data_IF_501932778824
#
_entry.id   IF_501932778824
#
_cell.length_a   1.000
_cell.length_b   1.000
_cell.length_c   1.000
_cell.angle_alpha   90.00
_cell.angle_beta   90.00
_cell.angle_gamma   90.00
#
_symmetry.space_group_name_H-M   'P 1'
#
loop_
_entity.id
_entity.type
_entity.pdbx_description
1 polymer ?
#
# COMPACT_ATOMS: atom_id res chain seq x y z
N UNK A 1 -15.49 -10.56 -5.59
CA UNK A 1 -14.42 -10.32 -4.38
C UNK A 1 -15.34 -10.27 -3.22
N UNK A 2 -15.32 -11.24 -2.44
CA UNK A 2 -15.88 -10.32 -0.75
C UNK A 2 -14.55 -9.97 0.09
N UNK A 3 -14.77 -8.71 0.78
CA UNK A 3 -14.26 -8.20 1.58
C UNK A 3 -14.77 -8.21 3.23
N UNK A 4 -13.83 -9.13 3.55
CA UNK A 4 -14.21 -9.60 4.88
C UNK A 4 -12.92 -8.79 5.75
N UNK A 5 -13.46 -8.55 7.12
CA UNK A 5 -12.78 -7.91 7.87
C UNK A 5 -13.25 -8.04 9.47
N UNK A 6 -12.02 -8.05 10.48
CA UNK A 6 -12.37 -7.99 11.45
C UNK A 6 -11.92 -6.85 12.23
N UNK A 7 -13.04 -6.13 12.99
CA UNK A 7 -13.14 -4.80 13.83
C UNK A 7 -11.80 -4.81 15.16
N UNK A 8 -11.11 -4.54 15.25
CA UNK A 8 -10.24 -4.00 15.75
C UNK A 8 -10.55 -2.76 17.38
N UNK A 9 -10.28 -3.52 18.32
CA UNK A 9 -10.23 -2.29 19.45
C UNK A 9 -9.27 -1.20 19.17
N UNK A 10 -10.32 0.45 19.68
CA UNK A 10 -9.08 1.66 19.72
C UNK A 10 -8.43 1.16 20.87
N UNK A 11 -7.04 1.97 20.56
CA UNK A 11 -6.20 1.66 21.68
C UNK A 11 -5.14 2.86 21.46
N UNK A 12 -4.87 3.89 22.34
CA UNK A 12 -4.64 5.33 22.69
C UNK A 12 -2.99 4.60 23.30
N UNK A 13 -1.44 4.62 22.39
CA UNK A 13 -0.68 4.69 22.78
C UNK A 13 -0.07 5.85 23.41
N UNK A 14 -0.45 7.11 22.86
CA UNK A 14 0.35 8.47 23.55
C UNK A 14 1.13 8.78 22.34
N UNK A 15 1.48 9.94 22.50
CA UNK A 15 2.63 10.89 21.34
C UNK A 15 1.65 11.00 20.26
N UNK A 16 0.36 10.71 19.73
CA UNK A 16 -0.14 10.45 18.46
C UNK A 16 0.41 9.50 18.09
N UNK A 17 0.35 8.00 18.66
CA UNK A 17 0.78 6.79 17.84
C UNK A 17 -1.10 6.18 18.80
N UNK A 18 -1.46 5.76 17.82
CA UNK A 18 -2.68 4.61 18.35
C UNK A 18 -3.57 4.36 17.20
N UNK A 19 -4.72 3.46 17.69
CA UNK A 19 -5.56 2.60 16.69
C UNK A 19 -7.21 3.36 17.11
N UNK A 20 -8.02 4.00 16.09
CA UNK A 20 -8.65 4.29 16.06
C UNK A 20 -9.68 4.06 14.71
N UNK A 21 -10.98 3.40 15.18
CA UNK A 21 -11.32 2.72 13.99
C UNK A 21 -11.11 2.05 13.30
N UNK A 22 -9.85 0.75 13.63
CA UNK A 22 -9.32 0.30 13.34
C UNK A 22 -9.68 -1.00 12.75
N UNK A 23 -9.47 -1.74 11.17
CA UNK A 23 -9.63 -3.02 11.14
C UNK A 23 -8.55 -4.00 10.46
N UNK A 24 -8.38 -5.24 10.56
CA UNK A 24 -7.99 -6.31 10.21
C UNK A 24 -8.80 -6.89 8.86
N UNK A 25 -7.80 -6.65 7.86
CA UNK A 25 -8.33 -7.36 6.44
C UNK A 25 -8.19 -8.75 6.38
N UNK A 26 -8.93 -9.30 6.21
CA UNK A 26 -9.51 -11.11 6.44
C UNK A 26 -9.28 -11.49 5.00
N UNK A 27 -10.14 -11.00 4.22
CA UNK A 27 -10.40 -11.71 2.85
C UNK A 27 -10.66 -10.03 2.13
N UNK A 28 -9.75 -9.68 1.05
CA UNK A 28 -9.97 -8.77 -0.43
C UNK A 28 -9.99 -9.31 -1.40
N UNK A 29 -10.17 -10.74 -1.69
CA UNK A 29 -9.68 -11.10 -2.52
C UNK A 29 -8.84 -11.90 -3.36
N UNK A 30 -7.22 -11.44 -2.64
CA UNK A 30 -5.88 -12.19 -2.77
C UNK A 30 -5.35 -12.22 -1.07
N UNK A 31 -4.46 -12.97 -1.07
CA UNK A 31 -3.37 -12.51 0.55
C UNK A 31 -2.69 -11.76 0.24
N UNK A 32 -2.81 -10.77 1.26
CA UNK A 32 -1.70 -9.42 1.58
C UNK A 32 -1.20 -9.74 2.94
N UNK A 33 0.24 -11.01 2.92
CA UNK A 33 0.58 -11.41 3.64
C UNK A 33 1.40 -10.53 4.74
N UNK A 34 0.91 -10.08 6.25
CA UNK A 34 1.70 -9.61 6.95
C UNK A 34 1.17 -8.01 7.47
N UNK A 35 -0.14 -8.11 6.73
CA UNK A 35 -0.66 -6.88 6.87
C UNK A 35 -1.74 -6.50 8.17
N UNK A 36 -1.50 -5.84 8.80
CA UNK A 36 -1.68 -5.51 10.64
C UNK A 36 -2.79 -4.57 10.71
N UNK A 37 -2.87 -4.15 11.59
CA UNK A 37 -4.08 -3.16 11.76
C UNK A 37 -3.94 -2.10 10.69
N UNK A 38 -5.11 -1.10 10.18
CA UNK A 38 -5.27 -0.52 9.24
C UNK A 38 -6.46 -0.20 9.42
N UNK A 39 -6.50 1.61 9.36
CA UNK A 39 -7.61 2.16 9.85
C UNK A 39 -8.68 1.88 8.27
N UNK A 40 -9.84 2.12 8.90
CA UNK A 40 -11.12 1.49 8.14
C UNK A 40 -11.30 2.52 6.59
N UNK A 41 -10.82 4.12 6.39
CA UNK A 41 -10.91 4.50 5.33
C UNK A 41 -9.49 4.10 4.06
N UNK A 42 -8.51 3.47 5.05
CA UNK A 42 -7.26 3.47 4.03
C UNK A 42 -7.55 1.53 3.53
N UNK A 43 -8.11 0.66 4.97
CA UNK A 43 -8.67 -0.47 4.44
C UNK A 43 -9.69 -0.45 2.96
N UNK A 44 -10.45 0.69 3.16
CA UNK A 44 -11.40 0.24 2.16
C UNK A 44 -10.93 0.86 0.51
N UNK A 45 -10.29 2.07 1.02
CA UNK A 45 -9.44 2.25 -0.37
C UNK A 45 -8.15 1.58 -0.68
N UNK A 46 -7.04 0.68 0.25
CA UNK A 46 -6.79 -0.16 -0.46
C UNK A 46 -7.60 -1.75 -0.42
N UNK A 47 -7.92 -1.81 -0.61
CA UNK A 47 -9.13 -3.53 -1.09
C UNK A 47 -9.90 -2.71 -1.93
N UNK A 48 -10.27 -1.52 -2.56
CA UNK A 48 -10.71 -0.98 -4.04
C UNK A 48 -10.01 -0.89 -4.56
N UNK A 49 -8.36 -0.42 -4.17
CA UNK A 49 -7.06 -0.35 -5.30
C UNK A 49 -6.71 -2.12 -5.88
N UNK A 50 -6.77 -2.46 -4.60
CA UNK A 50 -6.48 -4.07 -5.22
C UNK A 50 -7.50 -4.47 -6.25
N UNK A 51 -8.52 -4.61 -5.86
CA UNK A 51 -10.04 -5.37 -6.71
C UNK A 51 -10.10 -4.39 -8.05
N UNK A 52 -9.69 -3.70 -8.32
CA UNK A 52 -10.27 -2.46 -9.56
C UNK A 52 -9.11 -1.83 -10.11
N UNK A 53 -7.40 -2.25 -9.89
CA UNK A 53 -6.50 -1.75 -10.64
C UNK A 53 -5.34 -2.84 -10.47
N UNK A 54 -4.64 -3.22 -9.14
CA UNK A 54 -4.13 -4.20 -9.21
C UNK A 54 -4.28 -5.53 -9.76
N UNK A 55 -5.29 -6.04 -9.70
CA UNK A 55 -5.50 -7.18 -10.66
C UNK A 55 -6.22 -7.24 -11.45
N UNK A 56 -6.62 -6.64 -12.01
CA UNK A 56 -7.20 -5.97 -13.75
C UNK A 56 -5.81 -5.80 -14.23
N UNK A 57 -5.03 -5.06 -14.04
CA UNK A 57 -4.08 -4.35 -14.62
C UNK A 57 -2.70 -5.64 -14.56
N UNK A 58 -2.93 -6.51 -14.03
CA UNK A 58 -2.07 -8.15 -13.88
C UNK A 58 -2.13 -8.80 -15.00
N UNK A 59 -3.67 -9.13 -15.04
CA UNK A 59 -4.63 -10.00 -15.98
C UNK A 59 -4.32 -8.87 -17.56
N UNK A 60 -4.59 -8.54 -17.46
CA UNK A 60 -4.71 -7.58 -18.70
C UNK A 60 -3.12 -7.21 -19.47
N UNK A 61 -1.96 -6.55 -18.26
CA UNK A 61 -1.19 -6.14 -19.11
C UNK A 61 0.18 -7.10 -18.84
N UNK A 62 0.19 -7.76 -17.98
CA UNK A 62 0.95 -8.97 -17.55
C UNK A 62 0.60 -10.81 -17.79
N UNK A 63 -0.66 -10.86 -18.99
CA UNK A 63 -1.06 -12.06 -18.71
C UNK A 63 -1.35 -13.43 -17.58
N UNK A 64 -1.55 -12.80 -16.60
CA UNK A 64 -1.33 -13.65 -15.34
C UNK A 64 -2.42 -12.61 -14.34
N UNK A 65 -2.96 -13.57 -13.51
CA UNK A 65 -3.81 -13.39 -12.72
C UNK A 65 -3.37 -13.17 -11.28
N UNK A 66 -3.52 -12.35 -10.24
CA UNK A 66 -2.93 -11.95 -9.50
C UNK A 66 -2.79 -12.88 -8.33
N UNK A 67 -1.67 -13.47 -7.41
CA UNK A 67 -1.71 -14.74 -6.78
C UNK A 67 -1.63 -13.60 -5.21
N UNK A 68 -1.22 -12.88 -4.96
CA UNK A 68 -0.84 -12.26 -3.81
C UNK A 68 -0.20 -10.73 -3.86
N UNK A 69 -0.36 -9.92 -3.09
CA UNK A 69 0.30 -8.47 -2.57
C UNK A 69 1.26 -8.55 -1.24
N UNK A 70 2.84 -7.93 -1.76
CA UNK A 70 3.60 -8.19 -0.67
C UNK A 70 3.68 -6.80 0.22
N UNK A 71 2.89 -7.06 1.15
CA UNK A 71 2.64 -5.92 2.53
C UNK A 71 4.15 -5.63 2.92
N UNK A 72 5.02 -4.73 3.85
CA UNK A 72 5.45 -4.10 4.40
C UNK A 72 5.58 -3.80 5.67
N UNK A 73 4.04 -3.56 5.67
CA UNK A 73 3.44 -3.18 6.50
C UNK A 73 2.46 -2.34 6.96
N UNK A 74 1.50 -1.55 8.27
CA UNK A 74 0.43 -0.72 8.01
C UNK A 74 0.45 0.03 9.62
N UNK A 75 1.13 -0.83 10.60
CA UNK A 75 1.40 0.45 11.77
C UNK A 75 2.68 0.07 11.98
N UNK A 76 3.20 1.35 12.20
CA UNK A 76 4.61 1.94 13.30
C UNK A 76 4.07 3.06 14.05
N UNK A 77 4.78 3.39 15.29
CA UNK A 77 4.70 4.38 15.78
C UNK A 77 6.07 4.99 15.46
N UNK A 78 5.77 6.04 14.56
CA UNK A 78 7.19 6.77 14.53
C UNK A 78 7.03 8.13 13.58
N UNK A 79 7.85 8.83 13.52
CA UNK A 79 7.73 10.24 12.86
C UNK A 79 7.60 9.71 11.21
N UNK A 80 7.54 10.75 10.49
CA UNK A 80 7.88 10.68 9.17
C UNK A 80 9.69 10.60 8.84
N UNK A 81 10.05 9.91 8.14
CA UNK A 81 11.39 9.71 7.72
C UNK A 81 11.79 10.76 7.18
N UNK A 82 13.08 11.75 7.57
CA UNK A 82 13.41 12.60 7.41
C UNK A 82 12.79 14.07 7.62
N UNK A 83 12.45 14.32 8.73
CA UNK A 83 11.23 15.40 9.18
C UNK A 83 12.79 16.04 10.10
N UNK A 84 13.35 17.58 10.10
CA UNK A 84 13.90 18.01 11.08
C UNK A 84 12.69 18.15 12.74
N UNK A 85 13.26 17.91 13.50
CA UNK A 85 12.42 18.26 14.71
C UNK A 85 11.27 16.86 15.41
N UNK A 86 11.39 16.15 14.85
CA UNK A 86 10.26 14.97 15.01
C UNK A 86 8.83 15.09 15.21
N UNK A 87 8.75 16.13 14.81
CA UNK A 87 7.25 16.26 15.53
C UNK A 87 6.01 15.50 14.41
N UNK A 88 6.26 15.69 13.52
CA UNK A 88 5.42 15.34 12.36
C UNK A 88 5.21 13.55 12.26
N UNK A 89 3.94 12.93 12.74
CA UNK A 89 3.97 11.68 12.80
C UNK A 89 3.51 10.97 11.40
N UNK A 90 3.96 10.23 10.85
CA UNK A 90 3.75 9.33 10.02
C UNK A 90 1.98 8.77 9.59
N UNK A 91 1.82 8.28 8.58
CA UNK A 91 0.01 8.00 8.84
C UNK A 91 0.51 6.30 9.21
N UNK A 92 1.65 6.19 9.53
CA UNK A 92 1.12 4.64 10.28
C UNK A 92 1.62 4.34 11.40
N UNK A 93 1.45 5.43 11.91
CA UNK A 93 1.38 6.23 13.42
C UNK A 93 -0.06 6.00 14.13
N UNK A 94 -0.88 5.85 13.09
CA UNK A 94 -2.01 5.42 13.66
C UNK A 94 -2.72 4.44 11.78
N UNK A 95 -1.84 3.66 11.85
CA UNK A 95 -2.74 2.84 10.81
C UNK A 95 -3.33 3.61 9.77
N UNK A 96 -3.18 4.46 9.24
CA UNK A 96 -3.55 5.18 8.00
C UNK A 96 -2.70 5.20 6.73
N UNK A 97 -1.60 4.15 6.70
CA UNK A 97 -0.99 3.55 5.54
C UNK A 97 -0.58 2.05 5.19
N UNK A 98 -0.31 1.88 4.30
CA UNK A 98 0.17 1.23 3.73
C UNK A 98 1.64 0.86 2.79
N UNK A 99 2.46 0.36 3.33
CA UNK A 99 3.80 0.19 2.44
C UNK A 99 3.60 -1.07 1.56
N UNK A 100 3.67 -1.02 0.35
CA UNK A 100 3.58 -1.88 -0.90
C UNK A 100 5.07 -2.22 -1.54
N UNK A 101 5.79 -3.73 -1.22
CA UNK A 101 6.55 -4.27 -1.68
C UNK A 101 6.76 -4.44 -3.20
N UNK A 102 5.60 -5.03 -3.49
CA UNK A 102 5.20 -5.70 -4.90
C UNK A 102 3.77 -6.76 -4.94
N UNK A 103 4.24 -7.82 -5.99
CA UNK A 103 2.92 -8.47 -6.22
C UNK A 103 3.56 -9.87 -6.96
N UNK A 104 2.87 -10.78 -6.38
CA UNK A 104 3.04 -12.42 -7.07
C UNK A 104 2.02 -12.95 -7.96
N UNK A 105 2.24 -13.08 -9.03
CA UNK A 105 1.20 -13.79 -10.31
C UNK A 105 0.59 -15.53 -9.78
N UNK A 106 -0.12 -15.82 -10.78
CA UNK A 106 -0.13 -17.12 -10.64
C UNK A 106 0.71 -18.09 -11.39
N UNK A 107 1.16 -17.67 -11.64
CA UNK A 107 2.58 -18.33 -12.83
C UNK A 107 3.50 -18.16 -12.11
N UNK A 108 3.82 -17.38 -11.47
CA UNK A 108 4.68 -17.88 -10.28
C UNK A 108 5.35 -16.27 -10.58
N UNK A 109 5.56 -15.48 -11.69
CA UNK A 109 6.04 -13.87 -11.34
C UNK A 109 6.27 -13.64 -10.25
N UNK A 110 7.45 -12.76 -9.87
CA UNK A 110 7.22 -11.87 -8.76
C UNK A 110 7.53 -10.40 -9.63
N UNK A 111 6.67 -9.30 -9.29
CA UNK A 111 6.80 -8.33 -9.97
C UNK A 111 7.09 -7.53 -8.54
N UNK A 112 8.50 -6.45 -8.14
CA UNK A 112 9.08 -5.92 -7.13
C UNK A 112 9.19 -4.48 -7.24
N UNK A 113 9.14 -3.90 -5.99
CA UNK A 113 8.96 -1.81 -6.58
C UNK A 113 10.66 -2.30 -6.24
N UNK A 114 11.30 -2.44 -5.27
CA UNK A 114 13.00 -2.83 -5.26
C UNK A 114 13.79 -2.91 -7.00
N UNK A 115 13.54 -3.89 -7.55
CA UNK A 115 13.79 -4.49 -8.75
C UNK A 115 13.36 -4.13 -10.19
N UNK A 116 11.88 -4.07 -9.98
CA UNK A 116 11.33 -3.52 -11.62
C UNK A 116 10.62 -2.65 -11.51
N UNK A 117 11.01 -1.33 -10.42
CA UNK A 117 10.58 0.22 -11.03
C UNK A 117 11.22 0.98 -12.27
N UNK A 118 12.22 0.41 -13.01
CA UNK A 118 13.08 1.11 -13.97
C UNK A 118 12.94 -0.29 -14.72
N UNK A 119 12.28 -1.73 -14.92
CA UNK A 119 12.39 -2.50 -15.74
C UNK A 119 12.60 -2.35 -17.13
N UNK A 120 13.37 -2.89 -17.91
CA UNK A 120 13.53 -2.82 -19.43
C UNK A 120 12.68 -3.77 -19.81
N UNK A 121 11.41 -4.44 -19.31
CA UNK A 121 10.26 -4.91 -19.98
C UNK A 121 9.28 -4.00 -19.93
N UNK A 122 8.85 -4.02 -20.86
CA UNK A 122 7.84 -2.75 -21.34
C UNK A 122 6.62 -2.75 -20.69
N UNK A 123 6.13 -4.62 -20.41
CA UNK A 123 4.57 -4.77 -19.69
C UNK A 123 4.74 -4.20 -18.31
N UNK A 124 5.90 -5.35 -17.72
CA UNK A 124 6.50 -5.04 -15.86
C UNK A 124 6.32 -3.00 -16.03
N UNK A 125 6.93 -2.46 -16.84
CA UNK A 125 7.04 -0.87 -16.80
C UNK A 125 5.40 -0.27 -16.42
N UNK A 126 4.81 -0.94 -18.07
CA UNK A 126 3.31 -0.39 -18.18
C UNK A 126 2.61 -0.78 -16.49
N UNK A 127 2.40 -1.95 -16.14
CA UNK A 127 1.84 -2.36 -14.96
C UNK A 127 2.23 -1.69 -14.06
N UNK A 128 3.59 -1.05 -13.49
CA UNK A 128 4.00 -0.52 -12.08
C UNK A 128 3.71 1.25 -12.10
N UNK A 129 3.76 1.59 -14.00
CA UNK A 129 3.19 2.87 -14.15
C UNK A 129 1.48 2.80 -13.58
N UNK A 130 0.86 1.90 -14.26
CA UNK A 130 -0.90 1.97 -13.94
C UNK A 130 -1.19 1.65 -12.53
N UNK A 131 -0.66 1.08 -11.73
CA UNK A 131 -1.26 0.88 -10.69
C UNK A 131 -0.72 1.75 -9.71
N UNK A 132 0.20 2.35 -9.85
CA UNK A 132 0.79 3.74 -8.99
C UNK A 132 -0.12 5.02 -9.57
N UNK A 133 -0.36 4.97 -11.27
CA UNK A 133 -1.17 6.01 -11.50
C UNK A 133 -2.49 6.24 -10.93
N UNK A 134 -3.53 4.91 -11.02
CA UNK A 134 -4.27 4.63 -10.12
C UNK A 134 -4.29 4.94 -8.30
N UNK A 135 -3.31 4.15 -7.73
CA UNK A 135 -2.84 4.53 -6.69
C UNK A 135 -3.30 6.36 -6.09
N UNK A 136 -2.49 6.84 -7.13
CA UNK A 136 -2.34 8.49 -6.89
C UNK A 136 -3.89 9.38 -6.68
N UNK A 137 -4.79 8.61 -7.71
CA UNK A 137 -6.29 8.83 -7.71
C UNK A 137 -6.82 8.50 -6.60
N UNK A 138 -6.28 7.91 -5.46
CA UNK A 138 -7.30 6.57 -4.58
C UNK A 138 -6.81 7.57 -3.13
N UNK A 139 -5.57 7.40 -3.07
CA UNK A 139 -5.49 8.14 -1.60
C UNK A 139 -4.32 9.20 -1.87
N UNK A 140 -4.93 9.97 -0.61
CA UNK A 140 -4.25 11.40 -0.76
C UNK A 140 -2.44 11.68 -1.19
N UNK A 141 -1.71 10.37 -0.34
CA UNK A 141 -0.57 10.73 -0.36
C UNK A 141 0.09 9.53 -0.86
N UNK A 142 0.84 9.27 -2.29
CA UNK A 142 1.70 7.79 -2.86
C UNK A 142 2.93 8.41 -2.79
N UNK A 143 3.72 7.59 -2.40
CA UNK A 143 5.18 8.01 -2.05
C UNK A 143 5.70 6.82 -2.81
N UNK A 144 6.48 7.09 -3.81
CA UNK A 144 7.13 5.56 -4.81
C UNK A 144 8.80 5.59 -5.04
N UNK A 145 9.95 4.85 -5.34
CA UNK A 145 10.92 5.22 -6.09
C UNK A 145 11.74 6.30 -6.70
N UNK A 146 10.51 7.36 -6.96
CA UNK A 146 10.85 7.97 -8.01
C UNK A 146 10.52 9.71 -6.70
N UNK A 147 10.19 9.27 -5.53
CA UNK A 147 10.50 10.28 -4.77
C UNK A 147 11.19 10.70 -4.01
N UNK A 148 12.23 9.64 -3.15
CA UNK A 148 13.34 9.24 -2.73
C UNK A 148 13.76 8.50 -2.35
N UNK A 149 14.89 8.19 -1.96
CA UNK A 149 15.65 6.99 -1.13
C UNK A 149 15.41 5.92 -0.08
N UNK A 150 14.29 6.80 0.84
CA UNK A 150 13.43 5.59 1.83
C UNK A 150 12.31 5.53 1.25
N UNK A 151 11.84 5.69 -0.15
CA UNK A 151 11.00 4.66 -0.89
C UNK A 151 11.45 4.33 -1.78
N UNK A 152 12.53 4.10 -1.85
CA UNK A 152 13.05 3.15 -2.78
C UNK A 152 12.81 1.32 -3.54
N UNK A 153 12.21 1.02 -2.25
CA UNK A 153 11.53 0.00 -2.21
C UNK A 153 9.99 -1.22 -2.22
N UNK A 154 9.31 0.28 -2.20
CA UNK A 154 7.95 0.00 -1.57
C UNK A 154 6.79 1.19 -2.44
N UNK A 155 5.69 1.03 -2.81
CA UNK A 155 4.91 2.22 -2.39
C UNK A 155 4.02 2.92 -0.98
N UNK A 156 4.39 3.73 -0.62
CA UNK A 156 3.26 4.29 0.38
C UNK A 156 2.61 4.91 0.19
N UNK A 157 1.36 4.10 0.67
CA UNK A 157 -0.37 4.49 0.34
C UNK A 157 -0.55 5.16 1.39
N UNK A 158 -1.43 6.10 1.34
CA UNK A 158 -2.01 6.90 2.58
C UNK A 158 -2.78 7.60 2.69
N UNK A 159 -4.51 7.21 2.72
CA UNK A 159 -5.51 8.04 3.07
C UNK A 159 -5.76 9.40 3.71
N UNK A 160 -4.97 10.40 3.37
CA UNK A 160 -5.11 11.95 4.23
C UNK A 160 -5.26 12.89 3.20
N UNK A 161 -6.12 12.82 1.83
CA UNK A 161 -6.46 13.57 1.63
C UNK A 161 -5.37 14.84 1.05
N UNK A 162 -3.74 14.42 0.86
CA UNK A 162 -3.14 15.14 0.75
C UNK A 162 -2.28 15.95 -0.70
N UNK A 163 -2.70 15.39 -1.97
CA UNK A 163 -2.84 15.02 -3.28
C UNK A 163 -1.30 15.27 -3.77
N UNK A 164 -0.18 14.74 -2.73
CA UNK A 164 1.09 14.26 -2.94
C UNK A 164 1.28 13.25 -3.36
N UNK A 165 1.62 12.97 -5.23
CA UNK A 165 1.90 11.97 -5.81
C UNK A 165 2.88 12.40 -6.39
N UNK A 166 3.83 11.11 -5.98
CA UNK A 166 5.33 11.01 -6.67
C UNK A 166 6.25 9.95 -6.95
#
# INVERSE_FOLDING_TARGET
>A
MNVAYRVLPDKDYGNGCGLSGAVQLVEIGVPVPGLGAVRCGEARAFSAWVRNAVAPAAYQILGSELASVQSMGSYACRNVVGTAHGNRRSGHAIANAIDIGGVTLKDGRRVSILNDWTSPDPAVQRFLTTIHASACRRFGTVLSPAYNAAHRNHLHLEDDHAGLCR
#
